data_IF_281844387331
#
_entry.id   IF_281844387331
#
_cell.length_a   1.000
_cell.length_b   1.000
_cell.length_c   1.000
_cell.angle_alpha   90.00
_cell.angle_beta   90.00
_cell.angle_gamma   90.00
#
_symmetry.space_group_name_H-M   'P 1'
#
loop_
_entity.id
_entity.type
_entity.pdbx_description
1 polymer ?
#
# COMPACT_ATOMS: atom_id res chain seq x y z
N UNK A 1 -8.42 14.49 -23.65
CA UNK A 1 -8.58 14.59 -22.22
C UNK A 1 -7.76 15.48 -21.57
N UNK A 2 -8.48 16.19 -20.36
CA UNK A 2 -7.61 16.78 -19.62
C UNK A 2 -6.08 16.63 -19.62
N UNK A 3 -4.95 17.63 -19.56
CA UNK A 3 -3.63 16.98 -18.93
C UNK A 3 -3.65 16.34 -17.15
N UNK A 4 -4.45 17.17 -16.44
CA UNK A 4 -4.32 17.06 -15.50
C UNK A 4 -4.93 15.62 -15.15
N UNK A 5 -5.65 14.91 -15.78
CA UNK A 5 -6.79 13.61 -15.64
C UNK A 5 -5.69 12.82 -16.18
N UNK A 6 -4.33 12.75 -16.63
CA UNK A 6 -3.30 12.30 -16.98
C UNK A 6 -2.06 12.63 -16.19
N UNK A 7 -2.08 13.27 -15.68
CA UNK A 7 -1.24 13.28 -14.27
C UNK A 7 -1.91 13.07 -12.63
N UNK A 8 -3.21 12.57 -13.10
CA UNK A 8 -4.11 12.18 -11.51
C UNK A 8 -3.98 11.13 -11.67
N UNK A 9 -3.91 10.31 -12.84
CA UNK A 9 -3.70 8.53 -13.05
C UNK A 9 -2.58 8.18 -12.88
N UNK A 10 -1.11 8.94 -13.44
CA UNK A 10 -0.08 8.50 -13.10
C UNK A 10 0.29 8.48 -11.67
N UNK A 11 -0.37 9.60 -11.07
CA UNK A 11 -0.16 9.61 -9.13
C UNK A 11 -0.72 8.54 -8.59
N UNK A 12 -2.10 8.40 -9.03
CA UNK A 12 -2.76 6.94 -8.66
C UNK A 12 -2.67 5.24 -8.67
N UNK A 13 -1.82 5.58 -9.81
CA UNK A 13 -1.20 4.32 -10.44
C UNK A 13 -0.12 4.06 -9.57
N UNK A 14 1.07 5.56 -9.53
CA UNK A 14 2.40 5.13 -8.34
C UNK A 14 1.91 4.98 -7.14
N UNK A 15 0.99 5.67 -6.76
CA UNK A 15 0.26 4.84 -5.40
C UNK A 15 0.09 3.92 -4.93
N UNK A 16 -0.80 2.99 -6.15
CA UNK A 16 -1.35 1.90 -5.98
C UNK A 16 0.03 0.89 -6.10
N UNK A 17 1.14 1.33 -7.05
CA UNK A 17 1.62 0.20 -7.36
C UNK A 17 2.33 0.08 -5.97
N UNK A 18 2.92 1.15 -5.46
CA UNK A 18 3.76 1.23 -4.03
C UNK A 18 3.43 0.26 -2.89
N UNK A 19 2.12 0.74 -2.42
CA UNK A 19 1.36 0.12 -1.86
C UNK A 19 0.74 -1.04 -1.63
N UNK A 20 0.50 -1.63 -2.87
CA UNK A 20 0.22 -3.16 -3.32
C UNK A 20 1.61 -3.83 -4.12
N UNK A 21 2.41 -3.51 -3.86
CA UNK A 21 4.01 -4.40 -4.41
C UNK A 21 4.04 -5.54 -3.41
N UNK A 22 3.95 -5.26 -1.84
CA UNK A 22 4.39 -5.73 -0.88
C UNK A 22 3.83 -7.22 -1.15
N UNK A 23 2.40 -7.37 -1.60
CA UNK A 23 1.43 -8.62 -1.70
C UNK A 23 2.00 -9.62 -2.49
N UNK A 24 3.07 -8.98 -3.60
CA UNK A 24 4.16 -10.15 -4.66
C UNK A 24 5.21 -10.36 -4.03
N UNK A 25 5.96 -9.76 -2.76
CA UNK A 25 6.80 -9.53 -2.51
C UNK A 25 6.57 -10.31 -0.61
N UNK A 26 6.19 -10.59 -0.46
CA UNK A 26 5.30 -10.83 0.68
C UNK A 26 6.55 -12.59 1.29
N UNK A 27 6.75 -13.39 0.91
CA UNK A 27 7.40 -14.26 0.63
C UNK A 27 9.11 -14.15 0.71
N UNK A 28 9.40 -13.14 0.21
CA UNK A 28 11.07 -12.47 0.05
C UNK A 28 11.04 -11.96 1.22
N UNK A 29 10.12 -10.55 1.52
CA UNK A 29 9.99 -10.22 2.97
C UNK A 29 10.03 -11.27 3.99
N UNK A 30 9.09 -12.35 4.10
CA UNK A 30 9.18 -13.32 5.11
C UNK A 30 10.86 -13.85 5.23
N UNK A 31 11.55 -14.14 4.24
CA UNK A 31 12.74 -14.55 3.77
C UNK A 31 13.94 -13.61 4.60
N UNK A 32 13.73 -12.88 4.23
CA UNK A 32 14.70 -11.87 4.65
C UNK A 32 14.87 -11.45 5.74
N UNK A 33 13.57 -11.22 6.55
CA UNK A 33 13.49 -10.85 8.12
C UNK A 33 13.50 -12.20 8.55
N UNK A 34 13.89 -13.50 8.17
CA UNK A 34 13.54 -14.94 9.48
C UNK A 34 12.12 -14.89 9.69
N UNK A 35 11.23 -14.57 9.35
CA UNK A 35 10.03 -14.30 9.63
C UNK A 35 8.77 -15.73 9.23
N UNK A 36 7.75 -16.02 10.02
CA UNK A 36 6.71 -16.41 9.44
C UNK A 36 6.18 -15.35 8.53
N UNK A 37 6.01 -16.60 7.14
CA UNK A 37 4.76 -15.57 6.21
C UNK A 37 3.74 -15.31 6.81
N UNK A 38 2.75 -15.63 7.73
CA UNK A 38 1.76 -14.71 8.38
C UNK A 38 2.35 -13.55 9.72
N UNK A 39 3.53 -13.81 10.19
CA UNK A 39 3.75 -12.32 10.78
C UNK A 39 4.22 -11.23 10.17
N UNK A 40 5.03 -11.92 8.40
CA UNK A 40 5.34 -10.97 7.47
C UNK A 40 3.68 -10.16 7.15
N UNK A 41 2.61 -10.96 6.79
CA UNK A 41 1.26 -10.25 6.40
C UNK A 41 0.84 -9.31 7.67
N UNK A 42 1.15 -9.39 8.80
CA UNK A 42 0.81 -7.99 9.61
C UNK A 42 1.12 -6.83 9.25
N UNK A 43 2.22 -6.50 8.37
CA UNK A 43 2.93 -5.56 7.54
C UNK A 43 1.52 -4.46 6.65
N UNK A 44 0.46 -5.69 5.60
CA UNK A 44 -0.34 -5.27 5.66
C UNK A 44 -1.70 -5.23 5.79
N UNK A 45 -2.27 -5.63 7.15
CA UNK A 45 -2.69 -5.89 7.80
C UNK A 45 -2.45 -4.24 8.56
N UNK A 46 -1.19 -3.78 8.72
CA UNK A 46 -1.03 -2.61 9.78
C UNK A 46 -1.14 -1.68 8.67
N UNK A 47 -0.99 -1.66 7.32
CA UNK A 47 -1.06 -0.70 6.48
C UNK A 47 -2.82 -0.19 6.17
N UNK A 48 -3.73 -1.59 6.05
CA UNK A 48 -4.58 -1.52 5.50
C UNK A 48 -5.62 -0.33 7.30
N UNK A 49 -5.30 -0.75 8.36
CA UNK A 49 -5.61 0.20 9.18
C UNK A 49 -5.33 1.49 9.07
N UNK A 50 -4.26 1.91 9.02
CA UNK A 50 -3.35 3.00 8.84
C UNK A 50 -4.18 3.95 7.81
N UNK A 51 -4.83 2.77 6.48
CA UNK A 51 -5.55 3.21 5.46
C UNK A 51 -7.49 3.71 6.04
N UNK A 52 -7.66 2.69 6.83
CA UNK A 52 -9.03 3.02 7.00
C UNK A 52 -9.23 3.96 8.40
N UNK A 53 -8.02 4.35 9.11
CA UNK A 53 -8.39 5.55 9.65
C UNK A 53 -7.55 7.27 9.12
N UNK A 54 -6.41 6.41 8.25
CA UNK A 54 -5.85 8.12 7.67
C UNK A 54 -6.75 8.88 6.60
N UNK A 55 -7.48 7.70 5.55
CA UNK A 55 -7.76 8.08 4.32
C UNK A 55 -9.41 8.92 4.98
N UNK A 56 -9.98 8.78 5.82
CA UNK A 56 -11.29 9.66 6.22
C UNK A 56 -10.52 10.45 7.15
N UNK A 57 -9.72 10.58 8.05
CA UNK A 57 -9.46 11.80 8.85
C UNK A 57 -9.04 12.72 7.91
N UNK A 58 -7.96 12.56 6.61
CA UNK A 58 -7.76 13.57 5.70
C UNK A 58 -8.67 14.10 4.75
N UNK A 59 -9.78 13.47 4.49
CA UNK A 59 -10.88 13.47 3.79
C UNK A 59 -11.61 14.94 3.91
N UNK A 60 -12.06 14.07 6.17
CA UNK A 60 -12.69 16.17 6.59
C UNK A 60 -11.51 16.54 7.34
N UNK A 61 -10.20 17.07 6.89
CA UNK A 61 -9.56 18.00 7.43
C UNK A 61 -9.55 18.55 6.43
#
# INVERSE_FOLDING_TARGET
MPLALYALAAGAFGIGVTEFVIMGLLLDVSTDLGVSISAAGQLISGYALGVVVGAPLLTIA
#
